data_IF_624714118588
#
_entry.id   IF_624714118588
#
_cell.length_a   1.000
_cell.length_b   1.000
_cell.length_c   1.000
_cell.angle_alpha   90.00
_cell.angle_beta   90.00
_cell.angle_gamma   90.00
#
_symmetry.space_group_name_H-M   'P 1'
#
loop_
_entity.id
_entity.type
_entity.pdbx_description
1 polymer ?
#
# COMPACT_ATOMS: atom_id res chain seq x y z
N UNK A 1 -4.60 16.11 -29.90
CA UNK A 1 -4.04 15.01 -29.29
C UNK A 1 -3.52 15.03 -27.66
N UNK A 2 -4.12 14.46 -26.90
CA UNK A 2 -4.13 14.34 -25.58
C UNK A 2 -3.17 13.02 -25.22
N UNK A 3 -2.16 13.36 -24.71
CA UNK A 3 -0.85 12.28 -23.90
C UNK A 3 -1.39 11.93 -22.38
N UNK A 4 -2.56 10.74 -23.06
CA UNK A 4 -2.43 9.99 -21.52
C UNK A 4 -1.07 8.97 -21.40
N UNK A 5 -0.04 9.20 -20.51
CA UNK A 5 1.01 9.17 -19.58
C UNK A 5 0.34 7.98 -18.93
N UNK A 6 0.14 6.50 -19.15
CA UNK A 6 0.25 5.75 -18.32
C UNK A 6 0.63 5.66 -16.71
N UNK A 7 0.09 6.74 -15.55
CA UNK A 7 0.84 6.86 -14.59
C UNK A 7 0.88 5.33 -13.80
N UNK A 8 1.84 5.30 -13.72
CA UNK A 8 2.27 3.66 -12.93
C UNK A 8 2.77 4.19 -11.19
N UNK A 9 2.34 4.06 -10.02
CA UNK A 9 2.40 4.34 -8.69
C UNK A 9 4.30 3.70 -8.46
N UNK A 10 4.75 5.36 -8.02
CA UNK A 10 6.30 5.03 -7.57
C UNK A 10 6.69 3.53 -6.44
N UNK A 11 5.58 3.43 -5.88
CA UNK A 11 5.78 2.56 -4.81
C UNK A 11 5.62 1.14 -5.93
N UNK A 12 4.89 1.01 -6.67
CA UNK A 12 4.83 -0.25 -7.01
C UNK A 12 5.74 -0.95 -7.98
N UNK A 13 6.11 0.49 -8.80
CA UNK A 13 7.55 0.38 -9.83
C UNK A 13 8.89 -0.11 -9.25
N UNK A 14 9.04 0.58 -7.70
CA UNK A 14 10.02 -0.08 -6.66
C UNK A 14 9.43 -1.19 -6.50
N UNK A 15 8.13 -1.56 -6.42
CA UNK A 15 8.17 -3.21 -5.27
C UNK A 15 8.43 -4.18 -6.60
N UNK A 16 8.10 -3.99 -7.73
CA UNK A 16 8.59 -4.61 -8.85
C UNK A 16 9.93 -5.15 -9.36
N UNK A 17 10.73 -3.60 -9.47
CA UNK A 17 12.08 -3.86 -10.02
C UNK A 17 12.71 -4.69 -8.97
N UNK A 18 12.71 -3.74 -7.19
CA UNK A 18 13.93 -4.22 -6.19
C UNK A 18 13.35 -5.26 -5.20
N UNK A 19 12.12 -4.69 -4.65
CA UNK A 19 11.97 -5.15 -3.76
C UNK A 19 11.33 -6.93 -3.98
N UNK A 20 10.76 -7.56 -5.26
CA UNK A 20 10.54 -8.60 -5.15
C UNK A 20 11.54 -9.57 -5.85
N UNK A 21 12.64 -9.25 -6.24
CA UNK A 21 13.50 -9.82 -6.29
C UNK A 21 14.36 -10.36 -4.54
N UNK A 22 14.59 -8.94 -4.32
CA UNK A 22 15.00 -8.93 -2.73
C UNK A 22 14.30 -10.04 -1.84
N UNK A 23 13.35 -9.73 -1.68
CA UNK A 23 12.46 -10.69 -1.21
C UNK A 23 12.44 -12.49 -1.68
N UNK A 24 12.57 -12.74 -3.21
CA UNK A 24 12.81 -14.03 -3.31
C UNK A 24 14.11 -14.66 -2.81
N UNK A 25 15.30 -13.64 -2.95
CA UNK A 25 15.92 -14.70 -1.90
C UNK A 25 16.74 -14.57 -0.70
N UNK A 26 16.20 -13.67 -0.26
CA UNK A 26 16.09 -13.86 1.42
C UNK A 26 15.19 -14.91 1.87
N UNK A 27 13.91 -15.31 1.16
CA UNK A 27 12.89 -16.20 1.85
C UNK A 27 13.36 -17.29 1.07
N UNK A 28 14.07 -17.69 -0.25
CA UNK A 28 14.62 -18.99 -1.03
C UNK A 28 13.37 -19.85 -1.90
N UNK A 29 12.91 -18.79 -2.07
CA UNK A 29 11.51 -19.21 -2.97
C UNK A 29 11.77 -19.07 -4.36
N UNK A 30 11.90 -20.24 -4.56
CA UNK A 30 11.90 -20.48 -6.15
C UNK A 30 10.57 -19.86 -7.45
N UNK A 31 9.53 -20.35 -6.42
CA UNK A 31 8.36 -20.06 -7.56
C UNK A 31 8.12 -18.58 -7.36
N UNK A 32 7.93 -17.61 -8.87
CA UNK A 32 7.72 -16.06 -8.89
C UNK A 32 6.04 -15.55 -8.32
N UNK A 33 5.51 -16.89 -8.30
CA UNK A 33 4.33 -16.22 -8.12
C UNK A 33 3.95 -16.66 -6.61
N UNK A 34 4.75 -16.67 -5.82
CA UNK A 34 4.82 -17.14 -3.73
C UNK A 34 5.09 -16.22 -3.76
N UNK A 35 5.39 -15.03 -4.16
CA UNK A 35 6.42 -13.97 -3.80
C UNK A 35 5.36 -12.88 -2.62
N UNK A 36 5.16 -12.63 -1.78
CA UNK A 36 3.99 -11.64 -1.18
C UNK A 36 4.21 -10.53 -1.66
N UNK A 37 2.45 -10.23 -1.65
CA UNK A 37 2.08 -8.92 -2.18
C UNK A 37 0.87 -8.44 -1.46
N UNK A 38 0.91 -7.12 -1.59
CA UNK A 38 -0.23 -6.49 -0.68
C UNK A 38 -1.45 -6.19 -1.34
N UNK A 39 -2.57 -7.21 -0.90
CA UNK A 39 -4.02 -7.42 -1.43
C UNK A 39 -4.62 -5.91 -0.98
N UNK A 40 -4.62 -5.68 0.35
CA UNK A 40 -5.65 -4.50 0.35
C UNK A 40 -4.60 -3.26 1.92
N UNK A 41 -4.95 -2.26 1.95
CA UNK A 41 -4.69 -1.55 2.88
C UNK A 41 -5.96 -1.20 3.92
N UNK A 42 -6.06 -1.67 4.43
CA UNK A 42 -7.17 -1.00 5.78
C UNK A 42 -7.04 0.22 6.70
N UNK A 43 -7.34 1.20 6.89
CA UNK A 43 -6.73 2.21 7.39
C UNK A 43 -8.42 2.32 8.20
N UNK A 44 -7.77 2.05 9.79
CA UNK A 44 -8.87 1.92 10.77
C UNK A 44 -9.11 3.58 11.38
N UNK A 45 -9.48 4.27 11.75
CA UNK A 45 -9.67 5.95 12.43
C UNK A 45 -10.68 4.87 13.73
N UNK A 46 -9.94 4.26 14.90
CA UNK A 46 -10.75 4.08 15.67
C UNK A 46 -11.40 5.12 16.92
N UNK A 47 -12.34 6.04 16.77
CA UNK A 47 -13.21 6.89 16.99
C UNK A 47 -13.61 6.47 18.67
N UNK A 48 -12.98 6.09 19.34
CA UNK A 48 -13.57 5.35 20.30
C UNK A 48 -13.76 6.40 21.46
N UNK A 49 -12.96 7.39 21.47
CA UNK A 49 -13.17 8.20 22.60
C UNK A 49 -13.34 10.26 21.79
N UNK A 50 -14.11 9.91 20.40
CA UNK A 50 -14.59 10.99 19.68
C UNK A 50 -15.62 11.09 20.04
N UNK A 51 -17.00 10.57 20.70
CA UNK A 51 -18.36 10.11 20.87
C UNK A 51 -18.12 11.19 22.03
N UNK A 52 -17.47 11.68 22.57
CA UNK A 52 -17.74 12.84 24.04
C UNK A 52 -17.20 14.54 23.70
N UNK A 53 -16.68 14.33 22.35
CA UNK A 53 -16.47 15.71 22.05
C UNK A 53 -16.49 15.45 20.46
N UNK A 54 -17.38 16.35 19.79
CA UNK A 54 -17.30 16.37 18.20
C UNK A 54 -16.60 17.91 17.63
N UNK A 55 -15.25 17.82 18.47
CA UNK A 55 -14.64 18.84 17.95
C UNK A 55 -13.63 18.58 17.10
N UNK A 56 -13.20 17.09 17.33
CA UNK A 56 -11.99 16.61 17.08
C UNK A 56 -12.48 15.58 15.93
N UNK A 57 -13.81 16.15 15.04
CA UNK A 57 -14.22 14.67 14.16
C UNK A 57 -14.32 15.36 12.82
N UNK A 58 -13.43 16.59 12.82
CA UNK A 58 -13.39 17.89 11.65
C UNK A 58 -11.97 17.69 11.04
N UNK A 59 -10.73 17.12 12.15
CA UNK A 59 -9.79 16.91 11.89
C UNK A 59 -9.01 15.60 11.25
N UNK A 60 -10.10 15.01 10.77
CA UNK A 60 -10.16 13.20 10.53
C UNK A 60 -10.61 12.70 9.62
N UNK A 61 -10.74 13.44 8.29
CA UNK A 61 -11.38 13.78 6.87
C UNK A 61 -10.20 14.05 6.37
#
# INVERSE_FOLDING_TARGET
>A
MTTETAYVPRLKLKYNDEVKAALMEQLGITNVMQVPTFEKIVINMGVGRATQQPSLLEGAV
#
